data_IF_501691156327
#
_entry.id   IF_501691156327
#
_cell.length_a   1.000
_cell.length_b   1.000
_cell.length_c   1.000
_cell.angle_alpha   90.00
_cell.angle_beta   90.00
_cell.angle_gamma   90.00
#
_symmetry.space_group_name_H-M   'P 1'
#
loop_
_entity.id
_entity.type
_entity.pdbx_description
1 polymer ?
#
# COMPACT_ATOMS: atom_id res chain seq x y z
N UNK A 1 26.58 16.61 -5.52
CA UNK A 1 26.32 16.84 -4.31
C UNK A 1 25.14 16.86 -2.99
N UNK A 2 24.71 15.67 -2.84
CA UNK A 2 23.92 15.50 -2.55
C UNK A 2 24.73 14.43 -1.04
N UNK A 3 23.77 14.20 0.30
CA UNK A 3 24.56 13.37 1.26
C UNK A 3 24.49 11.91 0.59
N UNK A 4 25.13 11.03 1.46
CA UNK A 4 24.78 9.55 1.01
C UNK A 4 23.57 9.12 0.76
N UNK A 5 23.04 9.95 1.84
CA UNK A 5 21.42 9.48 1.89
C UNK A 5 20.88 9.68 0.55
N UNK A 6 20.92 11.03 0.61
CA UNK A 6 20.17 11.54 -1.05
C UNK A 6 20.73 10.67 -2.25
N UNK A 7 22.40 10.33 -2.32
CA UNK A 7 22.91 9.49 -3.57
C UNK A 7 21.95 7.94 -3.22
N UNK A 8 21.94 7.64 -2.28
CA UNK A 8 21.35 5.86 -2.26
C UNK A 8 19.62 6.35 -2.85
N UNK A 9 18.71 6.99 -1.76
CA UNK A 9 17.50 7.87 -2.49
C UNK A 9 17.17 7.80 -3.97
N UNK A 10 18.44 8.78 -4.69
CA UNK A 10 17.97 8.66 -6.22
C UNK A 10 18.50 7.53 -6.97
N UNK A 11 19.80 6.79 -6.14
CA UNK A 11 19.61 5.20 -7.13
C UNK A 11 18.33 4.46 -6.86
N UNK A 12 17.87 4.52 -5.78
CA UNK A 12 16.65 3.68 -4.87
C UNK A 12 15.74 4.10 -6.61
N UNK A 13 15.32 5.78 -6.30
CA UNK A 13 14.50 5.77 -7.25
C UNK A 13 14.19 5.40 -9.10
N UNK A 14 15.43 5.44 -8.88
CA UNK A 14 15.60 5.34 -10.82
C UNK A 14 15.34 3.76 -11.21
N UNK A 15 15.96 3.01 -10.00
CA UNK A 15 15.49 1.44 -10.15
C UNK A 15 14.05 1.43 -10.12
N UNK A 16 13.82 1.73 -9.01
CA UNK A 16 12.12 1.85 -8.64
C UNK A 16 11.80 2.45 -10.29
N UNK A 17 11.81 3.84 -11.02
CA UNK A 17 10.73 3.57 -11.86
C UNK A 17 11.54 2.91 -13.00
N UNK A 18 12.73 2.74 -13.30
CA UNK A 18 12.83 1.54 -14.58
C UNK A 18 11.99 0.20 -14.08
N UNK A 19 11.98 -0.24 -12.90
CA UNK A 19 10.96 -1.29 -12.90
C UNK A 19 9.91 -1.01 -13.14
N UNK A 20 8.90 0.25 -12.71
CA UNK A 20 7.55 0.66 -13.06
C UNK A 20 7.44 0.94 -14.28
N UNK A 21 8.71 1.44 -15.13
CA UNK A 21 8.10 1.73 -16.81
C UNK A 21 8.51 0.20 -17.47
N UNK A 22 8.83 -0.62 -17.05
CA UNK A 22 9.04 -1.85 -17.32
C UNK A 22 7.72 -2.50 -17.29
N UNK A 23 6.73 -2.56 -16.30
CA UNK A 23 5.49 -3.33 -15.98
C UNK A 23 4.56 -2.31 -17.09
N UNK A 24 4.41 -0.98 -17.24
CA UNK A 24 3.77 -0.21 -17.80
C UNK A 24 3.79 -0.28 -19.42
N UNK A 25 5.20 -0.72 -20.11
CA UNK A 25 4.91 -1.47 -21.18
C UNK A 25 4.21 -2.91 -21.41
N UNK A 26 4.31 -3.61 -20.70
CA UNK A 26 3.90 -4.72 -20.53
C UNK A 26 2.29 -4.73 -20.96
N UNK A 27 1.49 -3.18 -20.96
CA UNK A 27 -0.11 -2.98 -20.91
C UNK A 27 0.65 -2.27 -22.73
N UNK A 28 1.38 -2.01 -23.17
CA UNK A 28 1.87 -1.75 -24.02
C UNK A 28 1.95 -2.80 -25.80
N UNK A 29 2.25 -4.04 -25.03
CA UNK A 29 2.81 -5.40 -25.22
C UNK A 29 1.29 -5.82 -25.15
N UNK A 30 0.36 -6.20 -24.44
CA UNK A 30 -0.84 -6.36 -24.76
C UNK A 30 -1.90 -5.61 -25.73
N UNK A 31 -1.59 -4.32 -25.85
CA UNK A 31 -2.41 -3.70 -26.91
C UNK A 31 -2.21 -3.86 -28.30
N UNK A 32 -1.04 -3.92 -28.27
CA UNK A 32 -0.47 -4.17 -29.78
C UNK A 32 -0.59 -5.16 -30.09
N UNK A 33 -0.46 -6.62 -29.70
CA UNK A 33 -1.18 -8.34 -29.69
C UNK A 33 -2.66 -7.97 -29.92
N UNK A 34 -3.29 -7.79 -29.54
CA UNK A 34 -4.87 -7.33 -29.85
C UNK A 34 -4.75 -6.30 -31.35
N UNK A 35 -3.67 -5.47 -31.27
CA UNK A 35 -4.25 -4.87 -32.32
C UNK A 35 -3.49 -5.53 -33.80
N UNK A 36 -2.56 -6.40 -33.52
CA UNK A 36 -2.23 -7.13 -34.64
C UNK A 36 -2.71 -8.63 -34.73
N UNK A 37 -3.49 -8.76 -34.12
CA UNK A 37 -4.56 -9.88 -34.29
C UNK A 37 -4.07 -11.28 -33.90
N UNK A 38 -3.28 -11.51 -32.97
CA UNK A 38 -2.34 -12.69 -32.03
C UNK A 38 -3.96 -13.10 -31.30
N UNK A 39 -3.24 -14.49 -31.39
CA UNK A 39 -3.98 -15.63 -30.27
C UNK A 39 -3.50 -14.95 -28.91
N UNK A 40 -4.24 -14.31 -28.32
CA UNK A 40 -4.32 -13.52 -26.89
C UNK A 40 -3.76 -15.02 -25.70
N UNK A 41 -4.93 -15.96 -25.84
CA UNK A 41 -3.80 -16.90 -24.57
C UNK A 41 -2.32 -16.90 -24.20
N UNK A 42 -1.66 -17.17 -25.44
CA UNK A 42 -0.15 -17.46 -24.98
C UNK A 42 0.46 -16.26 -24.84
N UNK A 43 -0.19 -14.98 -25.19
CA UNK A 43 0.86 -13.77 -25.04
C UNK A 43 -0.14 -13.42 -23.68
N UNK A 44 -0.81 -13.64 -23.02
CA UNK A 44 -1.26 -13.22 -21.89
C UNK A 44 -0.64 -13.64 -20.42
N UNK A 45 -0.53 -15.50 -20.86
CA UNK A 45 0.41 -16.02 -20.19
C UNK A 45 2.21 -16.01 -20.05
N UNK A 46 2.78 -14.98 -21.30
CA UNK A 46 3.89 -14.48 -20.86
C UNK A 46 4.08 -13.24 -20.71
N UNK A 47 2.54 -12.26 -20.76
CA UNK A 47 2.98 -10.80 -19.84
C UNK A 47 2.59 -11.18 -18.29
N UNK A 48 1.56 -12.64 -17.93
CA UNK A 48 1.39 -12.37 -16.69
C UNK A 48 3.22 -12.96 -16.04
N UNK A 49 3.68 -14.16 -16.97
CA UNK A 49 5.14 -14.12 -16.03
C UNK A 49 6.15 -12.99 -16.26
N UNK A 50 6.07 -12.25 -16.94
CA UNK A 50 6.59 -11.43 -16.79
C UNK A 50 6.76 -10.06 -15.77
N UNK A 51 5.01 -9.90 -15.82
CA UNK A 51 4.59 -8.91 -14.72
C UNK A 51 5.01 -9.83 -13.26
N UNK A 52 5.22 -10.93 -12.71
CA UNK A 52 5.11 -11.94 -11.50
C UNK A 52 6.69 -11.61 -11.25
N UNK A 53 7.65 -11.54 -12.50
CA UNK A 53 9.01 -11.34 -12.43
C UNK A 53 9.45 -9.86 -12.10
N UNK A 54 8.86 -8.86 -12.58
CA UNK A 54 9.10 -7.60 -12.15
C UNK A 54 8.81 -7.39 -10.69
N UNK A 55 7.04 -7.60 -10.52
CA UNK A 55 7.07 -7.63 -9.13
C UNK A 55 8.07 -8.28 -7.93
N UNK A 56 8.39 -9.73 -8.15
CA UNK A 56 9.57 -9.93 -7.30
C UNK A 56 10.58 -8.77 -7.27
N UNK A 57 11.25 -8.01 -7.96
CA UNK A 57 12.17 -7.49 -8.43
C UNK A 57 12.20 -6.33 -7.59
N UNK A 58 10.34 -5.87 -7.75
CA UNK A 58 9.99 -4.66 -7.19
C UNK A 58 10.08 -5.07 -5.98
N UNK A 59 10.05 -6.03 -5.28
CA UNK A 59 9.70 -6.13 -3.37
C UNK A 59 10.58 -6.56 -3.20
N UNK A 60 12.04 -7.03 -3.82
CA UNK A 60 13.27 -7.10 -3.14
C UNK A 60 14.05 -5.82 -3.47
N UNK A 61 14.11 -4.88 -4.24
CA UNK A 61 14.94 -3.75 -4.51
C UNK A 61 14.09 -2.80 -2.74
N UNK A 62 12.50 -2.83 -3.39
CA UNK A 62 12.03 -2.41 -1.80
C UNK A 62 12.39 -2.25 -0.68
N UNK A 63 12.07 -3.86 -0.43
CA UNK A 63 12.93 -4.75 0.99
C UNK A 63 14.19 -4.51 1.44
N UNK A 64 15.21 -4.47 0.50
CA UNK A 64 16.60 -4.15 0.53
C UNK A 64 16.89 -2.60 0.82
N UNK A 65 16.40 -2.01 0.45
CA UNK A 65 16.34 -0.17 0.70
C UNK A 65 15.51 0.29 1.88
N UNK A 66 14.52 -0.74 2.54
CA UNK A 66 13.68 -0.78 4.21
C UNK A 66 14.73 -0.75 4.92
N UNK A 67 15.16 -2.51 4.70
CA UNK A 67 16.40 -3.12 5.24
C UNK A 67 17.56 -2.56 5.79
N UNK A 68 18.39 -1.93 4.33
CA UNK A 68 19.73 -0.81 4.63
C UNK A 68 19.17 0.45 5.49
N UNK A 69 18.20 1.07 5.30
CA UNK A 69 17.85 2.37 5.84
C UNK A 69 16.79 2.28 6.97
N UNK A 70 16.92 1.15 8.05
CA UNK A 70 15.95 1.30 9.15
C UNK A 70 16.47 2.04 10.37
N UNK A 71 17.52 2.08 10.42
CA UNK A 71 17.82 3.17 11.54
C UNK A 71 18.11 4.59 11.30
N UNK A 72 17.73 5.30 9.67
CA UNK A 72 17.26 6.11 9.18
C UNK A 72 15.87 7.11 8.80
N UNK A 73 15.87 8.22 8.46
CA UNK A 73 14.63 8.73 7.89
C UNK A 73 14.17 8.13 6.74
N UNK A 74 14.77 7.65 5.91
CA UNK A 74 14.20 6.99 4.65
C UNK A 74 13.76 5.29 4.86
N UNK A 75 14.11 4.73 5.38
CA UNK A 75 13.97 3.52 6.08
C UNK A 75 11.94 3.42 6.12
N UNK A 76 11.91 4.15 7.69
CA UNK A 76 10.64 4.17 7.87
C UNK A 76 9.59 5.16 6.80
N UNK A 77 9.87 6.36 6.00
CA UNK A 77 9.57 6.83 4.95
C UNK A 77 9.10 5.62 4.02
N UNK A 78 9.91 4.64 3.52
CA UNK A 78 9.74 3.79 1.95
C UNK A 78 8.83 2.81 2.65
N UNK A 79 8.97 2.26 3.88
CA UNK A 79 7.91 1.28 4.37
C UNK A 79 6.36 1.99 4.14
N UNK A 80 6.46 3.35 5.21
CA UNK A 80 5.21 3.59 4.95
C UNK A 80 4.48 3.86 3.42
N UNK A 81 4.93 4.48 3.00
CA UNK A 81 4.77 4.75 1.44
C UNK A 81 3.95 3.67 0.49
N UNK A 82 5.11 2.28 0.84
CA UNK A 82 4.79 0.64 0.39
C UNK A 82 3.67 0.54 0.98
N UNK A 83 3.65 0.43 2.51
CA UNK A 83 1.98 -0.13 2.99
C UNK A 83 1.33 0.78 2.13
N UNK A 84 0.65 1.79 2.39
CA UNK A 84 -0.45 3.11 2.03
C UNK A 84 -0.46 2.95 0.35
N UNK A 85 0.21 2.34 -0.41
CA UNK A 85 0.23 2.06 -1.80
C UNK A 85 -0.65 0.36 -1.81
N UNK A 86 -0.38 -0.17 -1.00
CA UNK A 86 -0.91 -1.71 -0.86
C UNK A 86 -2.22 -1.69 -0.41
N UNK A 87 -2.62 -0.99 0.55
CA UNK A 87 -3.28 -0.88 1.33
C UNK A 87 -4.36 0.11 1.21
N UNK A 88 -5.57 0.73 1.46
CA UNK A 88 -6.57 2.01 1.47
C UNK A 88 -6.10 2.19 3.31
N UNK A 89 -6.45 0.96 4.27
CA UNK A 89 -6.12 1.09 5.56
C UNK A 89 -5.20 0.17 5.76
N UNK A 90 -4.61 0.75 7.77
CA UNK A 90 -3.73 -0.23 8.04
C UNK A 90 -4.20 -1.78 7.78
N UNK A 91 -3.17 -2.62 7.22
CA UNK A 91 -3.49 -3.90 7.21
C UNK A 91 -1.80 -5.03 7.47
N UNK A 92 -1.99 -5.86 8.13
CA UNK A 92 -0.98 -6.66 8.06
C UNK A 92 -0.86 -7.72 6.73
N UNK A 93 0.69 -7.87 6.28
CA UNK A 93 1.05 -9.23 5.31
C UNK A 93 2.32 -9.74 5.75
N UNK A 94 2.26 -10.34 5.30
CA UNK A 94 3.67 -11.74 5.43
C UNK A 94 5.26 -10.90 5.01
N UNK A 95 4.89 -9.72 3.91
CA UNK A 95 5.50 -9.10 3.83
C UNK A 95 6.20 -7.77 5.21
N UNK A 96 5.59 -6.73 5.68
CA UNK A 96 4.86 -6.59 6.81
C UNK A 96 5.38 -6.79 8.14
N UNK A 97 5.06 -8.08 8.66
CA UNK A 97 5.84 -8.95 9.14
C UNK A 97 6.93 -9.45 9.40
N UNK A 98 7.56 -9.56 8.08
CA UNK A 98 9.03 -9.71 7.62
C UNK A 98 9.90 -8.86 8.26
N UNK A 99 9.57 -7.75 7.59
CA UNK A 99 10.09 -6.67 8.00
C UNK A 99 10.20 -5.98 9.36
N UNK A 100 8.77 -6.24 9.76
CA UNK A 100 9.08 -5.95 11.71
C UNK A 100 9.48 -6.96 12.71
N UNK A 101 9.89 -8.27 12.06
CA UNK A 101 10.40 -9.36 12.76
C UNK A 101 12.18 -8.88 12.78
N UNK A 102 12.66 -8.09 11.32
CA UNK A 102 14.27 -7.94 11.11
C UNK A 102 14.04 -6.69 11.36
N UNK A 103 13.04 -6.10 12.04
CA UNK A 103 13.44 -4.26 12.62
C UNK A 103 14.29 -3.96 13.32
N UNK A 104 15.17 -3.09 13.13
CA UNK A 104 15.72 -2.72 14.73
C UNK A 104 14.80 -1.93 15.43
N UNK A 105 15.74 -1.42 17.11
CA UNK A 105 14.66 -1.02 17.93
C UNK A 105 14.42 0.58 17.25
N UNK A 106 15.10 1.33 16.52
CA UNK A 106 15.15 2.35 16.24
C UNK A 106 13.88 2.55 15.06
N UNK A 107 13.51 1.86 14.44
CA UNK A 107 13.10 1.25 13.25
C UNK A 107 11.26 0.91 13.71
N UNK A 108 11.53 0.31 14.91
CA UNK A 108 10.11 -0.16 15.70
C UNK A 108 9.48 0.89 16.96
N UNK A 109 10.35 1.64 16.97
CA UNK A 109 10.03 3.35 18.28
C UNK A 109 9.74 4.01 16.90
N UNK A 110 10.16 4.25 15.78
CA UNK A 110 9.19 5.37 15.04
C UNK A 110 8.10 5.27 14.87
N UNK A 111 7.75 6.64 15.71
CA UNK A 111 6.25 7.29 15.87
C UNK A 111 5.18 6.88 14.84
N UNK A 112 5.33 7.11 13.40
CA UNK A 112 4.72 6.47 12.38
C UNK A 112 4.53 5.16 11.74
N UNK A 113 5.51 4.22 12.10
CA UNK A 113 5.56 2.95 11.96
C UNK A 113 5.32 2.40 12.95
N UNK A 114 5.02 2.73 14.83
CA UNK A 114 4.56 2.02 15.46
C UNK A 114 2.79 2.32 15.47
N UNK A 115 2.48 3.61 15.43
CA UNK A 115 1.27 3.84 14.75
C UNK A 115 0.29 2.89 14.00
N UNK A 116 0.84 3.08 12.81
CA UNK A 116 1.23 2.07 11.81
C UNK A 116 0.57 0.60 11.59
N UNK A 117 1.89 0.20 12.62
CA UNK A 117 1.79 -1.46 13.07
C UNK A 117 0.54 -1.65 13.96
N UNK A 118 0.26 -0.71 14.74
CA UNK A 118 -0.49 -0.89 16.40
C UNK A 118 -2.05 -0.68 15.62
N UNK A 119 -2.13 -0.24 14.49
CA UNK A 119 -3.48 0.03 13.72
C UNK A 119 -3.70 -1.04 12.90
N UNK A 120 -2.68 -1.51 12.34
CA UNK A 120 -2.99 -2.72 11.26
C UNK A 120 -3.02 -4.31 12.28
N UNK A 121 -2.46 -4.47 13.28
CA UNK A 121 -3.04 -5.35 14.20
C UNK A 121 -4.37 -5.51 14.93
N UNK A 122 -4.62 -4.41 15.16
CA UNK A 122 -6.00 -3.76 15.33
C UNK A 122 -6.96 -4.08 14.74
N UNK A 123 -6.69 -4.04 13.19
CA UNK A 123 -7.53 -4.19 11.97
C UNK A 123 -7.78 -5.76 11.73
N UNK A 124 -6.36 -6.34 12.27
CA UNK A 124 -6.75 -7.97 11.64
C UNK A 124 -7.38 -8.51 12.76
N UNK A 125 -7.19 -8.03 14.05
CA UNK A 125 -8.37 -8.51 15.45
C UNK A 125 -9.18 -8.38 14.90
N UNK A 126 -9.91 -7.19 14.40
CA UNK A 126 -11.34 -7.02 13.93
C UNK A 126 -11.49 -7.65 12.89
N UNK A 127 -10.93 -7.85 11.77
CA UNK A 127 -11.07 -9.17 10.79
C UNK A 127 -11.17 -10.26 11.08
N UNK A 128 -10.75 -10.64 12.42
CA UNK A 128 -10.52 -12.50 12.32
C UNK A 128 -11.88 -12.41 13.78
N UNK A 129 -12.34 -11.13 13.91
CA UNK A 129 -13.84 -11.40 15.22
C UNK A 129 -13.19 -11.18 16.42
N UNK A 130 -11.96 -10.89 17.06
CA UNK A 130 -11.33 -10.96 17.98
C UNK A 130 -12.12 -9.71 18.87
N UNK A 131 -11.85 -8.46 18.54
CA UNK A 131 -11.97 -7.42 18.41
C UNK A 131 -13.72 -6.75 17.86
N UNK A 132 -14.26 -5.84 18.60
CA UNK A 132 -15.56 -5.28 17.91
C UNK A 132 -15.30 -4.41 17.16
N UNK A 133 -15.56 -3.82 16.09
CA UNK A 133 -15.13 -2.66 15.26
C UNK A 133 -15.85 -1.50 16.56
N UNK A 134 -14.74 -0.24 16.58
CA UNK A 134 -15.31 0.74 17.86
C UNK A 134 -16.75 1.29 16.40
N UNK A 135 -17.88 0.71 17.33
CA UNK A 135 -19.13 1.48 17.02
C UNK A 135 -19.18 3.33 17.14
N UNK A 136 -19.68 3.72 15.12
CA UNK A 136 -19.61 5.33 15.19
C UNK A 136 -20.89 5.48 16.21
N UNK A 137 -20.09 5.88 17.36
CA UNK A 137 -21.69 6.94 18.03
C UNK A 137 -22.73 7.14 17.28
N UNK A 138 -23.73 6.86 17.07
CA UNK A 138 -25.17 7.41 16.67
C UNK A 138 -24.85 8.90 17.05
N UNK A 139 -24.77 9.61 15.45
CA UNK A 139 -24.47 11.12 15.79
C UNK A 139 -25.79 11.75 16.71
N UNK A 140 -25.92 12.62 17.90
CA UNK A 140 -26.89 12.54 18.15
C UNK A 140 -27.89 13.02 17.64
N UNK A 141 -29.35 13.13 17.91
CA UNK A 141 -30.01 13.76 16.52
C UNK A 141 -30.24 14.98 16.81
N UNK A 142 -29.77 16.09 15.66
CA UNK A 142 -29.72 17.06 16.42
C UNK A 142 -31.28 18.15 16.57
N UNK A 143 -30.99 18.53 17.52
CA UNK A 143 -32.07 19.48 18.09
C UNK A 143 -32.91 20.63 17.11
N UNK A 144 -33.92 19.84 17.08
CA UNK A 144 -34.93 20.27 15.37
C UNK A 144 -34.72 20.15 13.97
N UNK A 145 -34.07 18.81 14.38
CA UNK A 145 -34.51 18.09 12.46
C UNK A 145 -35.55 17.99 12.56
N UNK A 146 -36.39 18.11 11.19
CA UNK A 146 -37.61 17.40 11.03
C UNK A 146 -37.53 16.11 10.88
N UNK A 147 -38.82 15.55 11.80
CA UNK A 147 -38.90 14.35 11.92
C UNK A 147 -39.59 13.67 10.25
N UNK A 148 -39.17 12.51 9.54
CA UNK A 148 -39.82 12.20 8.23
C UNK A 148 -41.36 12.46 7.76
N UNK A 149 -42.17 12.51 9.31
CA UNK A 149 -43.42 12.75 9.12
C UNK A 149 -43.92 13.94 9.01
N UNK A 150 -42.88 14.96 9.38
CA UNK A 150 -42.91 16.16 9.33
C UNK A 150 -42.77 16.97 7.92
N UNK A 151 -41.85 16.12 7.24
CA UNK A 151 -41.77 16.38 5.60
C UNK A 151 -42.37 15.79 5.02
N UNK A 152 -43.43 14.38 5.16
CA UNK A 152 -44.39 13.93 4.42
C UNK A 152 -45.67 14.99 4.43
N UNK A 153 -46.05 16.17 5.23
CA UNK A 153 -46.94 16.59 5.12
C UNK A 153 -47.31 18.11 4.09
N UNK A 154 -48.40 17.78 3.02
CA UNK A 154 -48.45 18.98 2.13
C UNK A 154 -48.47 19.73 2.58
N UNK A 155 -47.67 21.13 1.89
CA UNK A 155 -47.64 22.43 2.13
C UNK A 155 -49.19 23.18 2.23
N UNK A 156 -49.63 23.74 3.17
CA UNK A 156 -50.88 24.37 3.10
C UNK A 156 -50.49 25.95 2.06
#
# INVERSE_FOLDING_TARGET
TGTPLNDELTEFIKEYQKLANASAELVHKHDQAIMDGKDMEPVIRQLQAEDEALNEKMDKLVTKFVEDNMDNILGPWVFLNTCTSKYEFPMLDAWIDDIMTKATDKFKNDPMVKEYYEKAQENQQIMNGMKVAPVQQPVAPVPNAPTPNELAKPAK
#
